data_IF_719816670683
#
_entry.id   IF_719816670683
#
_cell.length_a   1.000
_cell.length_b   1.000
_cell.length_c   1.000
_cell.angle_alpha   90.00
_cell.angle_beta   90.00
_cell.angle_gamma   90.00
#
_symmetry.space_group_name_H-M   'P 1'
#
loop_
_entity.id
_entity.type
_entity.pdbx_description
1 polymer ?
#
# COMPACT_ATOMS: atom_id res chain seq x y z
N UNK A 1 11.07 -10.06 8.26
CA UNK A 1 9.62 -9.93 9.37
C UNK A 1 9.17 -8.36 9.12
N UNK A 2 8.02 -8.37 9.02
CA UNK A 2 7.26 -6.83 8.77
C UNK A 2 6.74 -6.47 10.57
N UNK A 3 7.43 -5.21 10.85
CA UNK A 3 6.76 -4.52 11.97
C UNK A 3 5.69 -3.86 11.92
N UNK A 4 3.77 -4.55 11.85
CA UNK A 4 3.04 -3.74 12.06
C UNK A 4 2.91 -2.92 13.04
N UNK A 5 3.67 -2.50 14.35
CA UNK A 5 3.23 -1.34 15.10
C UNK A 5 4.35 -0.43 14.24
N UNK A 6 5.45 -0.22 14.00
CA UNK A 6 6.11 0.28 13.08
C UNK A 6 5.78 1.20 12.22
N UNK A 7 4.41 -0.20 11.20
CA UNK A 7 3.74 0.34 10.31
C UNK A 7 2.92 1.49 10.33
N UNK A 8 1.94 0.96 11.71
CA UNK A 8 0.88 1.50 12.34
C UNK A 8 1.12 2.92 12.52
N UNK A 9 2.53 3.19 13.65
CA UNK A 9 2.67 4.60 13.37
C UNK A 9 2.45 5.79 13.20
N UNK A 10 2.41 5.70 11.37
CA UNK A 10 1.68 6.42 10.49
C UNK A 10 0.31 6.43 9.63
N UNK A 11 -0.39 5.61 10.77
CA UNK A 11 -1.90 4.65 10.02
C UNK A 11 -2.74 5.48 9.64
N UNK A 12 -2.81 7.06 10.37
CA UNK A 12 -3.49 8.42 9.65
C UNK A 12 -3.25 8.75 8.07
N UNK A 13 -2.24 8.79 7.97
CA UNK A 13 -1.28 8.93 6.94
C UNK A 13 -1.50 8.27 5.28
N UNK A 14 -1.13 7.24 5.90
CA UNK A 14 -1.17 5.83 5.33
C UNK A 14 -2.39 5.41 4.57
N UNK A 15 -3.45 5.31 5.64
CA UNK A 15 -4.78 5.70 5.35
C UNK A 15 -5.26 6.49 4.40
N UNK A 16 -5.21 7.83 4.14
CA UNK A 16 -5.58 8.52 3.40
C UNK A 16 -6.34 8.07 2.03
N UNK A 17 -4.94 7.60 1.02
CA UNK A 17 -4.77 6.90 0.24
C UNK A 17 -5.98 5.87 -0.22
N UNK A 18 -6.14 4.88 0.88
CA UNK A 18 -6.93 4.20 0.69
C UNK A 18 -8.34 4.42 0.32
N UNK A 19 -8.72 5.70 1.25
CA UNK A 19 -10.28 6.04 1.79
C UNK A 19 -10.42 7.14 0.10
N UNK A 20 -9.23 7.87 -0.41
CA UNK A 20 -9.55 8.46 -1.74
C UNK A 20 -9.98 7.59 -2.84
N UNK A 21 -8.85 6.49 -3.00
CA UNK A 21 -9.06 5.52 -3.71
C UNK A 21 -10.68 4.64 -3.71
N UNK A 22 -10.88 4.62 -2.71
CA UNK A 22 -12.52 3.58 -2.15
C UNK A 22 -13.26 4.43 -2.61
N UNK A 23 -13.39 6.04 -2.37
CA UNK A 23 -14.50 6.98 -2.88
C UNK A 23 -15.03 6.78 -3.60
N UNK A 24 -13.73 5.98 -5.09
CA UNK A 24 -14.14 6.24 -6.52
C UNK A 24 -14.64 5.03 -7.07
N UNK A 25 -14.57 3.44 -5.77
CA UNK A 25 -15.43 2.21 -6.67
C UNK A 25 -16.74 2.53 -6.37
N UNK A 26 -17.66 2.17 -7.49
CA UNK A 26 -19.03 2.61 -7.85
C UNK A 26 -19.89 1.31 -7.35
N UNK A 27 -18.92 -0.16 -7.15
CA UNK A 27 -20.21 -1.22 -6.74
C UNK A 27 -20.71 -0.56 -5.33
N UNK A 28 -22.22 -0.66 -5.15
CA UNK A 28 -23.34 -0.62 -4.92
C UNK A 28 -23.80 -1.98 -3.85
N UNK A 29 -23.59 -3.06 -4.10
CA UNK A 29 -23.95 -4.20 -3.78
C UNK A 29 -23.02 -5.70 -4.29
N UNK A 30 -21.86 -5.26 -3.85
CA UNK A 30 -20.97 -6.47 -4.64
C UNK A 30 -20.81 -7.90 -3.19
N UNK A 31 -21.41 -8.94 -3.55
CA UNK A 31 -21.11 -10.02 -3.07
C UNK A 31 -19.39 -10.49 -3.06
N UNK A 32 -18.85 -10.09 -3.63
CA UNK A 32 -17.31 -11.18 -3.18
C UNK A 32 -16.47 -9.70 -3.40
N UNK A 33 -15.58 -9.49 -2.36
CA UNK A 33 -14.41 -8.75 -2.42
C UNK A 33 -13.31 -8.97 -1.95
N UNK A 34 -12.08 -8.83 -2.46
CA UNK A 34 -10.60 -8.93 -2.21
C UNK A 34 -9.85 -7.85 -1.85
N UNK A 35 -9.15 -7.63 -0.60
CA UNK A 35 -8.00 -6.60 -0.54
C UNK A 35 -6.81 -7.73 -0.98
N UNK A 36 -6.05 -7.43 -1.67
CA UNK A 36 -4.77 -7.70 -2.38
C UNK A 36 -3.47 -7.23 -1.50
N UNK A 37 -2.76 -7.92 -0.78
CA UNK A 37 -1.93 -7.26 -0.23
C UNK A 37 -2.70 -6.35 1.08
N UNK A 38 -3.24 -7.19 2.10
CA UNK A 38 -4.35 -6.25 2.94
C UNK A 38 -3.05 -6.16 4.96
N UNK A 39 -2.03 -6.94 4.41
CA UNK A 39 -1.18 -6.61 5.47
C UNK A 39 -1.84 -6.70 6.75
N UNK A 40 -2.10 -5.89 7.83
CA UNK A 40 -2.61 -6.22 9.27
C UNK A 40 -4.10 -6.10 9.66
N UNK A 41 -4.62 -6.16 8.05
CA UNK A 41 -6.24 -6.25 8.11
C UNK A 41 -7.16 -4.99 8.68
N UNK A 42 -6.20 -4.07 8.91
CA UNK A 42 -7.51 -2.86 9.19
C UNK A 42 -7.94 -1.94 8.46
N UNK A 43 -7.64 -2.16 7.22
CA UNK A 43 -8.33 -1.39 6.38
C UNK A 43 -9.29 -2.15 5.37
N UNK A 44 -8.82 -3.45 5.10
CA UNK A 44 -10.41 -4.83 4.97
C UNK A 44 -11.56 -4.89 5.81
N UNK A 45 -10.95 -4.70 7.52
CA UNK A 45 -12.24 -4.03 7.74
C UNK A 45 -12.56 -3.11 7.84
N UNK A 46 -12.62 -2.02 6.93
CA UNK A 46 -12.77 -0.69 6.54
C UNK A 46 -14.07 -1.11 5.28
N UNK A 47 -13.78 -2.46 4.19
CA UNK A 47 -14.26 -2.60 3.42
C UNK A 47 -15.58 -3.91 3.74
N UNK A 48 -15.44 -4.20 4.81
CA UNK A 48 -16.43 -5.06 5.49
C UNK A 48 -17.44 -4.29 5.60
N UNK A 49 -17.23 -2.98 6.42
CA UNK A 49 -17.96 -2.00 7.09
C UNK A 49 -18.73 -1.38 6.07
N UNK A 50 -18.45 -1.44 4.77
CA UNK A 50 -18.59 0.00 3.70
C UNK A 50 -19.60 -1.36 2.90
N UNK A 51 -19.50 -2.59 2.60
CA UNK A 51 -20.10 -3.64 2.30
C UNK A 51 -20.67 -4.72 3.03
N UNK A 52 -21.55 -4.77 4.07
CA UNK A 52 -21.85 -5.17 5.36
C UNK A 52 -22.70 -6.85 4.92
N UNK A 53 -23.09 -6.88 3.52
CA UNK A 53 -23.67 -8.10 3.04
C UNK A 53 -22.52 -8.98 2.25
N UNK A 54 -21.92 -8.24 1.76
CA UNK A 54 -20.30 -8.84 1.08
C UNK A 54 -19.71 -9.82 1.84
N UNK A 55 -18.90 -10.73 1.11
CA UNK A 55 -17.68 -11.78 1.39
C UNK A 55 -17.01 -11.42 1.11
N UNK A 56 -15.63 -10.71 2.02
CA UNK A 56 -14.96 -9.95 2.08
C UNK A 56 -13.50 -10.46 2.63
N UNK A 57 -12.57 -10.94 1.11
CA UNK A 57 -11.55 -11.86 2.15
C UNK A 57 -10.06 -10.72 1.58
N UNK A 58 -8.97 -10.83 2.69
CA UNK A 58 -7.75 -9.85 2.64
C UNK A 58 -6.98 -11.66 2.28
N UNK A 59 -5.87 -11.07 1.39
CA UNK A 59 -4.91 -11.79 0.60
C UNK A 59 -3.71 -11.38 1.25
N UNK A 60 -2.77 -11.41 1.70
CA UNK A 60 -1.20 -11.24 2.15
C UNK A 60 -0.37 -12.25 1.87
N UNK A 61 0.74 -12.56 1.60
CA UNK A 61 1.97 -13.34 1.65
C UNK A 61 3.07 -13.34 3.07
N UNK A 62 3.11 -12.61 4.03
CA UNK A 62 3.20 -12.70 4.96
C UNK A 62 2.35 -13.57 6.25
N UNK A 63 2.53 -14.03 6.35
CA UNK A 63 1.97 -15.38 7.33
C UNK A 63 1.65 -14.27 8.96
N UNK A 64 2.85 -13.91 9.56
CA UNK A 64 2.35 -12.25 10.76
C UNK A 64 1.43 -11.85 10.24
N UNK A 65 1.29 -10.97 9.18
CA UNK A 65 0.21 -9.89 8.73
C UNK A 65 -0.86 -10.49 8.69
N UNK A 66 -1.13 -12.12 8.32
CA UNK A 66 -2.10 -12.50 8.61
C UNK A 66 -2.90 -13.21 9.85
N UNK A 67 -1.83 -13.82 10.63
CA UNK A 67 -2.24 -13.49 12.37
C UNK A 67 -2.49 -12.57 12.94
N UNK A 68 -1.87 -11.38 12.20
CA UNK A 68 -2.33 -9.95 12.93
C UNK A 68 -3.98 -9.48 12.76
N UNK A 69 -4.07 -9.44 11.28
CA UNK A 69 -5.27 -9.26 10.58
C UNK A 69 -6.87 -10.35 10.60
N UNK A 70 -6.24 -11.41 11.56
CA UNK A 70 -7.57 -12.41 11.90
C UNK A 70 -7.82 -11.70 13.50
N UNK A 71 -7.52 -10.73 14.21
CA UNK A 71 -8.48 -10.25 15.25
C UNK A 71 -9.10 -9.84 14.82
N UNK A 72 -9.46 -8.94 13.08
CA UNK A 72 -10.76 -7.90 12.94
C UNK A 72 -11.70 -8.90 12.52
N UNK A 73 -11.59 -10.46 12.18
CA UNK A 73 -12.69 -11.44 11.83
C UNK A 73 -13.02 -12.16 12.65
N UNK A 74 -12.76 -11.44 13.89
CA UNK A 74 -13.58 -12.24 15.29
C UNK A 74 -14.19 -11.18 15.91
N UNK A 75 -15.07 -11.45 17.35
CA UNK A 75 -15.88 -11.01 17.82
C UNK A 75 -15.54 -9.63 18.66
N UNK A 76 -15.54 -8.21 18.42
CA UNK A 76 -15.17 -7.44 19.56
C UNK A 76 -13.28 -6.87 19.15
N UNK A 77 -13.15 -7.23 18.87
CA UNK A 77 -11.54 -6.40 17.95
C UNK A 77 -11.82 -4.82 18.20
N UNK A 78 -10.59 -4.02 18.63
CA UNK A 78 -10.74 -2.28 18.21
C UNK A 78 -10.56 -2.29 16.89
N UNK A 79 -11.23 -1.23 16.07
CA UNK A 79 -10.96 -0.71 14.85
C UNK A 79 -10.21 0.11 15.28
N UNK A 80 -9.65 1.02 13.91
CA UNK A 80 -8.68 1.98 14.01
C UNK A 80 -9.96 3.33 13.39
N UNK A 81 -9.99 4.12 14.42
CA UNK A 81 -10.64 5.40 14.51
C UNK A 81 -10.98 5.88 12.74
N UNK A 82 -11.84 5.96 12.01
CA UNK A 82 -12.36 6.58 11.17
C UNK A 82 -11.78 8.81 11.30
N UNK A 83 -11.39 9.17 10.11
CA UNK A 83 -11.20 10.38 9.93
C UNK A 83 -12.44 11.21 10.45
N UNK A 84 -11.86 12.56 11.42
CA UNK A 84 -12.88 12.84 11.80
C UNK A 84 -14.08 13.61 11.17
N UNK A 85 -15.20 13.19 11.25
CA UNK A 85 -16.54 13.25 10.23
C UNK A 85 -17.72 12.08 9.98
N UNK A 86 -17.17 11.23 10.04
CA UNK A 86 -18.17 9.70 9.96
C UNK A 86 -18.80 9.82 11.07
N UNK A 87 -20.03 9.66 11.52
CA UNK A 87 -21.36 9.62 12.33
C UNK A 87 -21.05 7.69 13.04
N UNK A 88 -21.88 8.02 13.46
CA UNK A 88 -21.39 6.39 14.95
C UNK A 88 -21.77 5.57 14.15
N UNK A 89 -20.42 4.95 13.85
CA UNK A 89 -20.34 2.97 13.59
C UNK A 89 -20.87 2.02 14.45
N UNK A 90 -21.88 1.92 13.70
CA UNK A 90 -23.15 0.47 14.26
C UNK A 90 -21.81 -0.81 14.37
N UNK A 91 -21.69 -1.64 16.27
CA UNK A 91 -20.39 -2.56 16.35
C UNK A 91 -21.16 -3.41 15.71
N UNK A 92 -21.36 -4.00 14.45
CA UNK A 92 -22.10 -4.75 13.79
C UNK A 92 -20.96 -5.97 13.33
N UNK A 93 -20.90 -7.01 13.64
CA UNK A 93 -20.13 -8.11 12.90
C UNK A 93 -20.10 -8.73 11.54
N UNK A 94 -19.17 -8.01 11.03
CA UNK A 94 -19.05 -8.25 9.34
C UNK A 94 -19.17 -10.31 9.29
N UNK A 95 -20.18 -10.85 8.84
CA UNK A 95 -20.10 -12.15 9.00
C UNK A 95 -19.18 -13.15 7.87
N UNK A 96 -18.94 -12.01 6.77
CA UNK A 96 -18.09 -12.42 5.69
C UNK A 96 -16.59 -12.25 5.91
N UNK A 97 -15.96 -11.32 6.96
CA UNK A 97 -14.51 -11.50 7.10
C UNK A 97 -13.70 -12.35 7.38
N UNK A 98 -12.53 -12.45 6.10
CA UNK A 98 -11.54 -13.69 6.43
C UNK A 98 -10.59 -12.86 5.59
N UNK A 99 -9.65 -13.86 6.66
CA UNK A 99 -7.88 -13.85 5.88
C UNK A 99 -7.22 -14.86 5.75
N UNK A 100 -6.33 -15.25 4.52
CA UNK A 100 -5.63 -16.20 4.10
C UNK A 100 -4.36 -15.68 3.32
N UNK A 101 -3.24 -16.25 4.08
CA UNK A 101 -1.92 -16.56 3.57
C UNK A 101 -1.65 -16.84 1.84
N UNK A 102 -1.57 -15.65 0.91
CA UNK A 102 -1.01 -16.42 -0.07
C UNK A 102 -0.43 -15.10 -1.25
N UNK A 103 0.38 -15.70 -2.42
CA UNK A 103 0.71 -14.64 -2.46
C UNK A 103 -0.07 -13.74 -4.05
N UNK A 104 -0.14 -12.91 -4.02
CA UNK A 104 -0.82 -11.87 -5.19
C UNK A 104 -0.44 -12.31 -6.89
N UNK A 105 0.27 -12.96 -6.71
CA UNK A 105 1.35 -13.00 -7.98
C UNK A 105 0.37 -14.21 -8.58
N UNK A 106 0.11 -15.79 -7.70
CA UNK A 106 -0.55 -16.93 -7.91
C UNK A 106 -1.73 -16.74 -6.92
N UNK A 107 -2.53 -15.89 -6.95
CA UNK A 107 -3.82 -16.21 -6.10
C UNK A 107 -4.73 -16.50 -7.27
N UNK A 108 -5.88 -17.19 -7.44
CA UNK A 108 -6.61 -17.35 -8.15
C UNK A 108 -8.07 -17.49 -7.47
N UNK A 109 -9.33 -16.68 -7.64
CA UNK A 109 -10.79 -16.80 -7.45
C UNK A 109 -11.07 -18.04 -7.29
N UNK A 110 -12.02 -18.63 -6.05
CA UNK A 110 -12.15 -19.50 -6.55
C UNK A 110 -14.15 -19.41 -6.81
N UNK A 111 -14.11 -18.01 -6.85
CA UNK A 111 -15.52 -17.00 -7.59
C UNK A 111 -14.88 -15.99 -7.73
N UNK A 112 -15.66 -15.87 -8.80
CA UNK A 112 -15.32 -14.50 -9.62
C UNK A 112 -15.60 -12.86 -8.56
N UNK A 113 -14.60 -11.87 -8.23
CA UNK A 113 -15.08 -11.50 -7.82
C UNK A 113 -15.39 -10.19 -7.80
N UNK A 114 -16.68 -9.63 -7.10
CA UNK A 114 -16.97 -8.26 -7.77
C UNK A 114 -16.39 -6.53 -7.67
N UNK A 115 -15.11 -6.67 -6.36
CA UNK A 115 -14.41 -5.78 -5.74
C UNK A 115 -13.29 -6.37 -6.08
N UNK A 116 -12.01 -6.26 -7.00
CA UNK A 116 -10.72 -6.50 -6.25
C UNK A 116 -10.24 -5.06 -5.79
N UNK A 117 -9.69 -4.95 -4.42
CA UNK A 117 -8.73 -3.38 -4.13
C UNK A 117 -6.90 -4.08 -3.66
N UNK A 118 -5.90 -2.81 -4.26
CA UNK A 118 -4.84 -3.39 -4.02
C UNK A 118 -4.00 -2.16 -3.52
N UNK A 119 -3.92 -1.66 -2.03
CA UNK A 119 -3.47 -0.79 -1.31
C UNK A 119 -1.50 -0.69 -1.09
N UNK A 120 -1.15 -0.01 -1.94
CA UNK A 120 0.47 0.34 -1.77
C UNK A 120 1.18 -1.23 -1.62
N UNK A 121 0.63 -2.26 -2.90
CA UNK A 121 1.18 -3.35 -2.75
C UNK A 121 2.15 -3.59 -3.81
N UNK A 122 1.67 -3.07 -4.78
CA UNK A 122 2.20 -3.26 -6.67
C UNK A 122 3.49 -2.96 -6.83
N UNK A 123 3.84 -2.23 -5.98
CA UNK A 123 5.66 -1.76 -6.17
C UNK A 123 6.32 -2.75 -5.79
N UNK A 124 5.81 -3.70 -4.77
CA UNK A 124 6.64 -5.10 -4.64
C UNK A 124 6.43 -5.89 -5.56
N UNK A 125 5.95 -5.95 -6.90
CA UNK A 125 5.33 -6.91 -7.24
C UNK A 125 5.88 -6.91 -8.74
N UNK A 126 7.05 -7.11 -9.02
CA UNK A 126 7.91 -7.15 -10.62
C UNK A 126 6.58 -8.00 -11.52
N UNK A 127 6.83 -7.47 -12.49
CA UNK A 127 5.63 -7.81 -13.71
C UNK A 127 4.02 -7.55 -13.10
N UNK A 128 3.69 -6.55 -12.34
CA UNK A 128 2.27 -6.13 -11.78
C UNK A 128 1.07 -5.74 -13.11
N UNK A 129 2.12 -4.92 -14.11
CA UNK A 129 1.12 -4.25 -15.55
C UNK A 129 0.42 -5.71 -15.66
N UNK A 130 1.47 -6.89 -16.35
CA UNK A 130 0.93 -8.45 -16.62
C UNK A 130 -0.10 -9.29 -15.49
N UNK A 131 0.10 -8.71 -14.52
CA UNK A 131 -0.75 -9.06 -13.15
C UNK A 131 -2.22 -8.18 -13.27
N UNK A 132 -2.06 -7.13 -13.21
CA UNK A 132 -3.62 -6.36 -13.59
C UNK A 132 -4.30 -6.46 -14.50
N UNK A 133 -3.86 -6.90 -15.66
CA UNK A 133 -4.72 -7.63 -16.86
C UNK A 133 -5.22 -8.86 -16.52
N UNK A 134 -4.66 -9.82 -15.78
CA UNK A 134 -5.39 -10.82 -15.06
C UNK A 134 -6.39 -10.67 -14.05
N UNK A 135 -5.62 -9.71 -13.29
CA UNK A 135 -7.20 -9.46 -12.32
C UNK A 135 -8.53 -8.93 -12.77
N UNK A 136 -7.80 -7.62 -13.78
CA UNK A 136 -9.43 -7.09 -14.89
C UNK A 136 -10.24 -8.62 -15.08
N UNK A 137 -9.29 -9.52 -15.78
CA UNK A 137 -10.21 -10.75 -16.55
C UNK A 137 -10.61 -11.62 -15.45
N UNK A 138 -10.29 -11.43 -14.31
CA UNK A 138 -10.99 -12.25 -13.52
C UNK A 138 -12.32 -11.51 -12.52
N UNK A 139 -12.58 -10.03 -13.03
CA UNK A 139 -13.47 -10.05 -12.44
C UNK A 139 -15.03 -10.31 -12.92
N UNK A 140 -16.07 -10.23 -12.43
CA UNK A 140 -17.29 -10.65 -12.46
C UNK A 140 -17.77 -9.43 -13.73
N UNK A 141 -18.86 -9.68 -14.36
CA UNK A 141 -19.56 -8.79 -14.93
C UNK A 141 -19.86 -7.61 -13.95
N UNK A 142 -19.78 -6.27 -14.09
CA UNK A 142 -19.75 -5.21 -13.97
C UNK A 142 -18.95 -4.84 -12.04
N UNK A 143 -17.53 -5.75 -12.55
CA UNK A 143 -17.23 -5.59 -11.72
C UNK A 143 -16.08 -4.27 -11.40
N UNK A 144 -15.01 -4.03 -10.45
CA UNK A 144 -14.23 -3.07 -10.36
C UNK A 144 -13.13 -3.54 -9.76
N UNK A 145 -12.31 -3.07 -10.05
CA UNK A 145 -10.41 -3.26 -9.81
C UNK A 145 -9.86 -1.72 -9.46
N UNK A 146 -9.94 -1.58 -8.45
CA UNK A 146 -9.28 -0.28 -7.83
C UNK A 146 -7.98 -0.55 -6.98
N UNK A 147 -6.73 0.22 -7.49
CA UNK A 147 -5.20 0.19 -6.59
C UNK A 147 -4.83 1.81 -6.76
N UNK A 148 -4.01 1.71 -5.37
CA UNK A 148 -3.10 2.84 -5.95
C UNK A 148 -1.68 2.63 -5.27
N UNK A 149 -0.47 3.09 -5.39
CA UNK A 149 0.79 2.96 -5.59
C UNK A 149 1.54 4.03 -5.21
N UNK A 150 2.82 4.09 -4.56
CA UNK A 150 3.63 5.27 -4.24
C UNK A 150 4.28 5.65 -5.83
N UNK A 151 4.13 7.04 -5.93
CA UNK A 151 4.61 7.70 -7.30
C UNK A 151 6.60 8.08 -7.19
N UNK A 152 6.64 8.55 -5.95
CA UNK A 152 7.45 9.07 -5.30
C UNK A 152 9.26 8.62 -5.72
N UNK A 153 9.12 7.74 -6.69
CA UNK A 153 10.91 7.25 -6.73
C UNK A 153 11.54 7.91 -7.26
N UNK A 154 11.28 9.03 -7.82
CA UNK A 154 12.35 10.04 -8.28
C UNK A 154 12.45 11.34 -7.27
N UNK A 155 11.79 10.87 -6.56
CA UNK A 155 12.19 12.07 -5.11
C UNK A 155 13.72 12.01 -4.28
N UNK A 156 13.93 12.80 -3.56
CA UNK A 156 15.56 13.35 -2.92
C UNK A 156 15.57 11.63 -2.49
N UNK A 157 14.18 10.99 -1.50
CA UNK A 157 14.41 10.49 -0.70
C UNK A 157 14.91 8.88 -1.50
N UNK A 158 14.40 8.84 -2.71
CA UNK A 158 14.43 7.59 -3.24
C UNK A 158 15.96 7.85 -4.44
N UNK A 159 16.47 8.89 -4.87
CA UNK A 159 17.29 9.06 -5.26
C UNK A 159 18.63 9.09 -4.23
N UNK A 160 18.85 10.05 -3.36
CA UNK A 160 20.20 9.52 -2.46
C UNK A 160 20.51 7.88 -1.64
N UNK A 161 19.34 7.48 -1.80
CA UNK A 161 18.83 6.09 -1.24
C UNK A 161 19.72 5.35 -2.66
N UNK A 162 19.54 5.23 -3.83
CA UNK A 162 20.02 4.55 -5.23
C UNK A 162 21.42 5.28 -5.03
N UNK A 163 21.89 6.60 -5.11
CA UNK A 163 23.25 7.06 -5.08
C UNK A 163 24.12 6.18 -3.86
N UNK A 164 23.92 5.75 -2.81
CA UNK A 164 24.20 5.61 -1.60
C UNK A 164 24.50 4.25 -1.69
N UNK A 165 23.28 3.38 -2.28
CA UNK A 165 24.04 1.89 -2.57
C UNK A 165 24.89 1.80 -3.74
N UNK A 166 24.88 2.56 -4.70
CA UNK A 166 25.77 1.67 -5.76
C UNK A 166 27.27 3.07 -5.44
N UNK A 167 27.39 3.56 -4.14
CA UNK A 167 28.74 4.03 -3.79
C UNK A 167 29.96 3.58 -3.75
N UNK A 168 31.11 3.64 -3.64
CA UNK A 168 32.48 2.48 -3.25
C UNK A 168 32.35 1.86 -1.77
N UNK A 169 31.64 2.51 -1.04
CA UNK A 169 31.04 2.28 0.58
C UNK A 169 30.47 0.78 0.37
N UNK A 170 29.11 1.48 0.02
CA UNK A 170 27.74 0.76 0.23
C UNK A 170 27.60 -0.76 -0.75
N UNK A 171 28.58 -0.32 -2.29
CA UNK A 171 28.22 -0.88 -3.62
C UNK A 171 28.53 -2.73 -3.23
N UNK A 172 29.60 -2.90 -2.09
CA UNK A 172 30.20 -4.27 -2.32
C UNK A 172 28.68 -5.05 -0.75
N UNK A 173 28.29 -4.24 -0.35
CA UNK A 173 27.08 -4.92 0.51
C UNK A 173 25.83 -5.05 0.15
N UNK A 174 25.23 -4.13 -1.07
CA UNK A 174 24.23 -3.97 -1.30
C UNK A 174 23.86 -4.14 -2.83
N UNK A 175 24.54 -4.78 -3.71
CA UNK A 175 24.85 -5.19 -5.14
C UNK A 175 22.99 -6.25 -5.35
N UNK A 176 22.66 -6.66 -4.44
CA UNK A 176 22.06 -7.68 -4.66
C UNK A 176 20.90 -7.13 -4.14
N UNK A 177 20.25 -6.00 -3.84
CA UNK A 177 19.42 -5.26 -2.95
C UNK A 177 18.45 -4.69 -4.70
N UNK A 178 17.29 -5.50 -4.34
CA UNK A 178 16.71 -4.54 -5.38
C UNK A 178 16.04 -3.05 -5.14
N UNK A 179 16.67 -1.86 -6.13
CA UNK A 179 16.05 -0.89 -4.88
C UNK A 179 15.46 -0.29 -6.54
N UNK A 180 15.44 -0.38 -7.71
CA UNK A 180 14.42 -0.22 -8.69
C UNK A 180 13.34 -0.06 -8.70
N UNK A 181 12.74 0.31 -7.98
CA UNK A 181 11.16 0.46 -7.79
C UNK A 181 10.72 1.26 -8.75
N UNK A 182 9.80 1.02 -9.33
CA UNK A 182 8.94 2.04 -10.08
C UNK A 182 7.17 1.52 -10.40
N UNK A 183 6.52 2.97 -10.32
CA UNK A 183 5.32 2.80 -10.54
C UNK A 183 4.87 3.37 -12.05
N UNK A 184 4.25 3.21 -12.83
CA UNK A 184 3.67 3.75 -13.64
C UNK A 184 2.93 5.06 -13.57
N UNK A 185 3.00 6.14 -14.69
CA UNK A 185 2.03 7.10 -14.91
C UNK A 185 0.55 6.58 -14.69
N UNK A 186 -0.08 7.75 -14.08
CA UNK A 186 -1.77 7.07 -14.74
C UNK A 186 -2.11 7.05 -16.01
N UNK A 187 -1.64 7.76 -17.05
CA UNK A 187 -1.52 7.41 -18.30
C UNK A 187 -1.60 6.24 -18.49
N UNK A 188 -0.36 5.70 -18.60
CA UNK A 188 0.25 3.98 -18.62
C UNK A 188 -0.44 3.12 -17.92
N UNK A 189 -1.59 2.93 -17.01
CA UNK A 189 -2.42 2.67 -16.40
C UNK A 189 -3.72 2.56 -16.97
N UNK A 190 -4.08 3.29 -17.30
CA UNK A 190 -5.19 4.08 -18.00
C UNK A 190 -5.21 2.83 -19.31
N UNK A 191 -4.27 3.64 -20.42
CA UNK A 191 -3.79 2.58 -21.54
C UNK A 191 -3.78 1.13 -21.40
N UNK A 192 -3.18 0.32 -20.14
CA UNK A 192 -3.46 -0.85 -20.13
C UNK A 192 -4.79 -1.23 -19.64
N UNK A 193 -5.42 -1.10 -18.72
CA UNK A 193 -6.58 -1.58 -18.73
C UNK A 193 -8.09 -0.68 -19.34
N UNK A 194 -8.14 -0.36 -19.99
CA UNK A 194 -8.65 0.50 -21.13
C UNK A 194 -8.51 -1.00 -22.46
N UNK A 195 -6.70 -1.00 -22.45
CA UNK A 195 -6.84 -2.33 -23.59
C UNK A 195 -7.00 -3.27 -23.06
N UNK A 196 -7.65 -3.81 -21.94
CA UNK A 196 -8.26 -5.06 -21.35
C UNK A 196 -9.69 -4.92 -21.33
N UNK A 197 -10.69 -3.84 -21.82
CA UNK A 197 -11.56 -3.95 -22.13
C UNK A 197 -12.23 -2.60 -20.56
N UNK A 198 -11.61 -2.39 -20.14
CA UNK A 198 -12.43 -1.87 -18.84
C UNK A 198 -12.62 -0.37 -19.12
N UNK A 199 -13.75 0.51 -18.51
CA UNK A 199 -13.51 2.13 -17.78
C UNK A 199 -12.93 2.27 -16.80
N UNK A 200 -12.27 3.12 -17.34
CA UNK A 200 -10.69 3.69 -16.46
C UNK A 200 -10.90 4.99 -16.28
N UNK A 201 -10.81 5.24 -14.35
CA UNK A 201 -10.35 6.87 -14.06
C UNK A 201 -9.33 6.33 -13.37
N UNK A 202 -8.04 7.10 -13.79
CA UNK A 202 -6.66 7.15 -13.43
C UNK A 202 -6.28 8.44 -12.95
N UNK A 203 -5.47 8.70 -11.83
CA UNK A 203 -5.12 10.33 -11.15
C UNK A 203 -4.28 9.94 -10.45
N UNK A 204 -3.16 10.96 -10.20
CA UNK A 204 -2.57 10.97 -9.02
C UNK A 204 -2.60 12.30 -7.84
N UNK A 205 -1.90 12.20 -7.04
CA UNK A 205 -2.56 12.63 -5.88
C UNK A 205 -0.79 13.01 -4.92
N UNK A 206 -0.53 14.14 -4.57
CA UNK A 206 0.55 14.48 -3.49
C UNK A 206 0.03 14.87 -2.84
N UNK A 207 0.11 13.93 -1.27
CA UNK A 207 -0.45 14.32 0.13
C UNK A 207 0.88 15.21 0.54
N UNK A 208 0.69 16.35 1.11
CA UNK A 208 2.14 17.11 1.72
C UNK A 208 1.82 16.85 3.22
N UNK A 209 2.47 16.04 4.02
CA UNK A 209 2.61 15.89 5.33
C UNK A 209 3.47 16.42 6.08
N UNK A 210 2.97 16.96 7.39
CA UNK A 210 3.77 18.02 8.12
C UNK A 210 4.69 16.59 9.29
N UNK A 211 5.90 15.88 9.11
CA UNK A 211 6.16 15.08 9.84
C UNK A 211 6.73 15.61 10.82
N UNK A 212 6.55 15.09 12.27
CA UNK A 212 7.18 15.19 13.77
C UNK A 212 8.13 14.53 13.96
N UNK A 213 9.00 14.85 14.54
CA UNK A 213 10.25 14.39 15.03
C UNK A 213 11.46 14.92 14.92
N UNK A 214 12.34 14.38 15.01
CA UNK A 214 14.24 14.79 15.00
C UNK A 214 14.45 13.94 12.92
N UNK A 215 14.08 13.09 12.86
CA UNK A 215 14.43 12.63 11.62
C UNK A 215 12.83 11.44 11.50
N UNK A 216 12.16 12.38 11.00
CA UNK A 216 10.75 12.04 10.78
C UNK A 216 10.60 11.04 9.25
N UNK A 217 11.67 11.88 8.43
CA UNK A 217 11.50 11.36 6.74
C UNK A 217 12.20 9.53 6.92
N UNK A 218 13.34 9.81 7.55
CA UNK A 218 13.97 8.56 8.26
C UNK A 218 12.96 7.28 8.83
N UNK A 219 12.47 8.01 10.04
CA UNK A 219 11.91 6.96 10.71
C UNK A 219 10.46 6.35 9.60
N UNK A 220 9.95 7.39 8.59
CA UNK A 220 9.04 6.81 7.32
C UNK A 220 9.32 5.86 6.58
N UNK A 221 11.01 5.80 6.22
CA UNK A 221 11.52 5.07 5.56
C UNK A 221 11.77 3.42 5.95
N UNK A 222 12.16 3.76 7.35
CA UNK A 222 12.55 2.27 7.81
C UNK A 222 11.59 1.32 7.99
N UNK A 223 10.54 1.57 8.30
CA UNK A 223 8.73 1.34 7.81
C UNK A 223 8.81 0.56 6.47
N UNK A 224 9.53 1.31 5.38
CA UNK A 224 9.22 0.53 3.95
C UNK A 224 10.47 0.46 3.41
N UNK A 225 10.63 1.68 2.74
CA UNK A 225 11.76 1.77 1.56
C UNK A 225 13.08 1.54 1.65
N UNK A 226 13.36 1.32 3.52
CA UNK A 226 14.69 0.83 3.73
C UNK A 226 14.77 -0.78 4.01
N UNK A 227 14.21 -1.43 4.04
CA UNK A 227 13.85 -2.84 4.98
C UNK A 227 14.46 -3.62 3.90
N UNK A 228 15.12 -3.82 2.88
CA UNK A 228 15.32 -4.38 2.19
C UNK A 228 17.17 -4.52 2.37
N UNK A 229 17.20 -2.81 2.41
CA UNK A 229 18.74 -2.47 2.85
C UNK A 229 19.20 -3.19 3.90
N UNK A 230 18.45 -2.50 5.09
CA UNK A 230 18.65 -2.78 6.09
C UNK A 230 19.17 -4.48 6.79
N UNK A 231 17.97 -5.31 5.75
CA UNK A 231 18.08 -7.23 5.85
C UNK A 231 19.39 -7.06 5.35
N UNK A 232 20.00 -6.60 4.68
CA UNK A 232 21.36 -6.87 3.92
C UNK A 232 22.71 -6.61 4.83
N UNK A 233 21.97 -5.82 5.34
CA UNK A 233 23.89 -5.08 6.43
C UNK A 233 23.81 -5.55 8.01
N UNK A 234 24.72 -5.82 8.36
CA UNK A 234 24.78 -5.84 9.74
C UNK A 234 24.61 -5.14 11.29
N UNK A 235 24.39 -5.38 11.98
CA UNK A 235 24.00 -4.18 12.94
C UNK A 235 24.69 -2.85 13.37
N UNK A 236 26.18 -2.76 13.02
CA UNK A 236 26.94 -2.08 12.96
C UNK A 236 26.89 -1.30 11.67
N UNK A 237 26.74 -1.98 10.86
CA UNK A 237 27.04 -1.45 8.95
C UNK A 237 25.31 -0.84 8.83
N UNK A 238 24.30 -1.32 9.60
CA UNK A 238 23.00 -0.94 9.37
C UNK A 238 22.90 0.61 10.04
N UNK A 239 23.81 0.76 11.53
CA UNK A 239 23.85 1.68 11.97
C UNK A 239 24.94 3.40 11.09
N UNK A 240 25.97 2.92 10.65
CA UNK A 240 26.32 3.34 10.18
C UNK A 240 25.60 4.72 8.42
N UNK A 241 24.88 3.31 8.29
CA UNK A 241 24.15 3.60 6.57
C UNK A 241 22.94 4.69 6.96
N UNK A 242 22.53 4.36 8.54
CA UNK A 242 21.37 5.10 8.90
C UNK A 242 21.69 6.64 9.36
N UNK A 243 23.00 6.50 9.70
CA UNK A 243 23.76 8.03 9.89
C UNK A 243 23.83 8.60 8.62
N UNK A 244 24.52 8.39 7.58
CA UNK A 244 25.00 9.08 6.41
C UNK A 244 23.49 9.17 5.76
N UNK A 245 22.35 8.16 5.91
CA UNK A 245 21.16 8.42 5.08
C UNK A 245 20.67 9.39 5.66
N UNK A 246 20.65 9.91 7.00
CA UNK A 246 19.61 10.35 7.72
C UNK A 246 19.96 11.98 7.59
N UNK A 247 21.47 12.11 7.22
CA UNK A 247 22.10 13.16 7.08
C UNK A 247 21.66 13.95 5.78
N UNK A 248 21.62 12.79 4.90
CA UNK A 248 21.52 13.25 3.55
C UNK A 248 20.00 13.79 3.08
N UNK A 249 19.26 12.69 4.40
CA UNK A 249 17.56 12.98 4.41
C UNK A 249 17.36 14.57 4.74
N UNK A 250 18.03 14.85 5.33
CA UNK A 250 17.90 16.08 6.79
C UNK A 250 18.07 17.92 5.29
N UNK A 251 18.86 17.31 4.82
CA UNK A 251 19.79 18.33 3.26
C UNK A 251 18.40 18.52 2.94
N UNK A 252 17.68 17.52 2.54
CA UNK A 252 17.08 17.45 1.25
C UNK A 252 15.35 17.72 1.79
N UNK A 253 15.16 17.50 3.01
CA UNK A 253 13.94 17.66 3.43
C UNK A 253 14.53 18.48 4.80
N UNK A 254 14.43 19.67 5.17
CA UNK A 254 14.77 20.34 6.31
C UNK A 254 13.31 20.69 7.48
N UNK A 255 13.70 20.43 8.51
CA UNK A 255 13.26 20.93 8.99
C UNK A 255 12.31 22.22 9.44
N UNK A 256 11.06 23.12 9.85
CA UNK A 256 10.68 23.93 9.57
C UNK A 256 9.84 24.02 10.80
N UNK A 257 9.49 25.39 10.77
CA UNK A 257 8.66 25.73 12.43
C UNK A 257 7.98 24.92 12.66
N UNK A 258 7.01 24.28 11.75
CA UNK A 258 5.90 23.21 12.00
C UNK A 258 5.78 21.51 11.86
N UNK A 259 7.51 21.65 12.02
CA UNK A 259 7.90 20.15 10.82
C UNK A 259 8.29 20.24 9.84
N UNK A 260 8.67 19.07 9.57
CA UNK A 260 9.68 18.80 8.53
C UNK A 260 8.26 17.96 7.07
N UNK A 261 8.25 19.60 5.97
CA UNK A 261 7.24 18.87 4.69
C UNK A 261 7.60 17.56 4.05
N UNK A 262 7.17 16.70 3.66
CA UNK A 262 7.38 15.55 3.22
C UNK A 262 6.21 15.38 2.56
N UNK A 263 6.64 15.83 0.93
CA UNK A 263 5.48 15.63 -0.56
C UNK A 263 5.74 13.99 -0.84
N UNK A 264 4.43 13.66 -0.54
CA UNK A 264 4.82 11.72 -0.55
C UNK A 264 3.43 12.06 -2.48
N UNK A 265 3.81 11.21 -3.41
CA UNK A 265 3.22 11.20 -4.79
C UNK A 265 2.52 9.66 -4.79
N UNK A 266 1.05 9.93 -4.95
CA UNK A 266 0.58 8.67 -4.85
C UNK A 266 -0.52 8.30 -6.59
N UNK A 267 -0.14 7.42 -7.13
CA UNK A 267 -0.88 6.77 -8.39
C UNK A 267 -1.78 6.16 -8.03
N UNK A 268 -3.46 6.33 -8.59
CA UNK A 268 -4.22 5.83 -8.53
C UNK A 268 -5.05 5.34 -9.89
N UNK A 269 -5.54 4.25 -9.90
CA UNK A 269 -6.71 3.58 -10.81
C UNK A 269 -7.67 2.91 -10.30
N UNK A 270 -8.90 3.62 -10.86
CA UNK A 270 -9.84 2.35 -10.26
C UNK A 270 -10.73 2.23 -12.12
N UNK A 271 -10.50 0.99 -12.74
CA UNK A 271 -10.94 0.35 -13.59
C UNK A 271 -12.59 -0.45 -13.52
N UNK A 272 -13.24 -0.12 -14.48
CA UNK A 272 -14.74 -0.90 -13.85
C UNK A 272 -14.61 -1.48 -15.78
N UNK A 273 -15.17 -2.85 -15.11
CA UNK A 273 -15.83 -3.94 -15.92
C UNK A 273 -16.92 -4.04 -16.49
N UNK A 274 -17.56 -3.67 -17.20
CA UNK A 274 -18.94 -3.05 -17.81
C UNK A 274 -19.46 -4.72 -18.09
N UNK A 275 -20.67 -5.26 -17.81
CA UNK A 275 -21.09 -6.54 -17.73
C UNK A 275 -21.02 -7.04 -19.46
#
# INVERSE_FOLDING_TARGET
MWDAALYLRFGGERARPFFDLLARVGAELPGHVVDMGCGPGNLTALLAERWPAATVCGVDNSPEMIEAARQFATAGAPRPAAPSGSGPVATSHAPGLSFMVDDVRHWEPQCLPDVIISNAVLQWVPGHRELLVRWADQLAGDGWLAFQVPGNFDQPSHAILREMAVSARWRPLLRDVELNRQSADPSDYAELLSGAGCEVDAWETTYVHILQGADPVLEWYKGTGLRPVLAALDADQAGDFLAEYGTRLRQAYPPGPFGTIFPFRRVFTVAHRAA
#
